data_IF_173909130779
#
_entry.id   IF_173909130779
#
_cell.length_a   1.000
_cell.length_b   1.000
_cell.length_c   1.000
_cell.angle_alpha   90.00
_cell.angle_beta   90.00
_cell.angle_gamma   90.00
#
_symmetry.space_group_name_H-M   'P 1'
#
loop_
_entity.id
_entity.type
_entity.pdbx_description
1 polymer ?
#
# COMPACT_ATOMS: atom_id res chain seq x y z
N UNK A 1 -15.84 -3.86 -3.91
CA UNK A 1 -16.01 -4.07 -2.57
C UNK A 1 -16.15 -2.46 -2.04
N UNK A 2 -15.20 -1.90 -2.47
CA UNK A 2 -14.74 -0.17 -1.82
C UNK A 2 -16.39 0.61 -1.56
N UNK A 3 -16.86 0.24 -2.79
CA UNK A 3 -18.47 1.45 -2.64
C UNK A 3 -19.50 0.82 -1.73
N UNK A 4 -19.63 -0.56 -1.70
CA UNK A 4 -20.13 -1.32 -0.83
C UNK A 4 -19.83 -0.95 0.98
N UNK A 5 -18.80 -0.59 0.90
CA UNK A 5 -18.39 -0.28 2.59
C UNK A 5 -18.77 1.13 2.61
N UNK A 6 -18.53 2.24 1.97
CA UNK A 6 -18.88 3.90 1.83
C UNK A 6 -19.88 3.83 2.17
N UNK A 7 -20.85 3.02 1.33
CA UNK A 7 -22.12 3.06 1.43
C UNK A 7 -22.85 2.49 2.97
N UNK A 8 -21.94 1.79 3.86
CA UNK A 8 -22.66 1.27 4.57
C UNK A 8 -22.45 -0.30 4.66
N UNK A 9 -22.70 -1.00 3.66
CA UNK A 9 -23.26 -1.97 3.09
C UNK A 9 -22.19 -3.46 3.50
N UNK A 10 -22.86 -4.62 4.39
CA UNK A 10 -22.45 -5.42 4.80
C UNK A 10 -21.90 -6.33 3.26
N UNK A 11 -20.64 -6.73 3.70
CA UNK A 11 -19.84 -7.62 2.00
C UNK A 11 -20.08 -8.99 2.65
N UNK A 12 -19.96 -9.87 1.72
CA UNK A 12 -19.54 -11.13 1.79
C UNK A 12 -18.63 -11.36 0.25
N UNK A 13 -16.76 -11.71 0.97
CA UNK A 13 -16.19 -11.45 -0.38
C UNK A 13 -14.76 -12.85 -0.35
N UNK A 14 -14.34 -13.16 -1.81
CA UNK A 14 -13.62 -14.44 -1.28
C UNK A 14 -12.22 -14.19 0.18
N UNK A 15 -12.05 -15.10 0.64
CA UNK A 15 -11.10 -15.63 1.51
C UNK A 15 -10.00 -15.59 0.66
N UNK A 16 -9.63 -15.39 -0.90
CA UNK A 16 -8.57 -16.02 -1.71
C UNK A 16 -8.53 -14.20 -2.14
N UNK A 17 -6.62 -13.67 -2.60
CA UNK A 17 -6.91 -12.34 -3.13
C UNK A 17 -6.64 -11.66 -2.75
N UNK A 18 -7.12 -10.27 -2.95
CA UNK A 18 -7.05 -9.15 -2.81
C UNK A 18 -8.09 -8.55 -1.42
N UNK A 19 -9.39 -9.27 -2.09
CA UNK A 19 -10.67 -8.87 -0.95
C UNK A 19 -10.25 -9.33 0.60
N UNK A 20 -9.42 -10.00 0.60
CA UNK A 20 -8.97 -10.17 2.46
C UNK A 20 -8.72 -9.27 2.66
N UNK A 21 -7.77 -8.32 2.46
CA UNK A 21 -6.99 -7.23 2.68
C UNK A 21 -8.16 -5.98 2.73
N UNK A 22 -8.70 -6.05 1.91
CA UNK A 22 -10.18 -4.61 2.00
C UNK A 22 -11.20 -5.44 3.42
N UNK A 23 -11.01 -6.53 3.46
CA UNK A 23 -11.92 -7.25 4.73
C UNK A 23 -11.14 -6.63 5.98
N UNK A 24 -9.91 -7.31 5.92
CA UNK A 24 -9.24 -6.36 7.57
C UNK A 24 -9.09 -5.05 7.69
N UNK A 25 -8.87 -4.75 6.87
CA UNK A 25 -8.51 -3.16 6.99
C UNK A 25 -10.19 -2.53 6.95
N UNK A 26 -11.54 -3.27 6.28
CA UNK A 26 -12.79 -1.91 6.72
C UNK A 26 -13.42 -2.94 8.12
N UNK A 27 -13.45 -4.26 8.44
CA UNK A 27 -14.34 -5.03 8.93
C UNK A 27 -15.41 -4.70 8.71
N UNK A 28 -16.03 -4.69 7.37
CA UNK A 28 -17.51 -4.40 7.13
C UNK A 28 -17.98 -5.95 6.51
N UNK A 29 -17.77 -7.09 6.93
CA UNK A 29 -17.91 -8.41 6.05
C UNK A 29 -18.00 -9.61 6.38
N UNK A 30 -17.97 -10.52 5.82
CA UNK A 30 -17.41 -12.28 5.90
C UNK A 30 -16.83 -12.35 4.91
N UNK A 31 -15.63 -13.11 5.28
CA UNK A 31 -14.26 -14.02 4.28
C UNK A 31 -15.36 -15.76 4.53
N UNK A 32 -15.32 -15.57 2.63
CA UNK A 32 -15.79 -16.99 2.63
C UNK A 32 -15.17 -17.78 1.13
N UNK A 33 -15.15 -18.91 1.51
CA UNK A 33 -14.27 -19.74 0.17
C UNK A 33 -15.39 -19.81 -1.36
N UNK A 34 -14.68 -19.04 -2.29
CA UNK A 34 -15.66 -19.42 -3.34
C UNK A 34 -15.76 -20.60 -4.12
N UNK A 35 -15.52 -21.69 -3.40
CA UNK A 35 -15.71 -23.18 -3.84
C UNK A 35 -16.81 -23.94 -3.08
N UNK A 36 -17.33 -23.18 -1.75
CA UNK A 36 -18.03 -23.56 -0.81
C UNK A 36 -19.68 -22.93 -1.03
N UNK A 37 -20.41 -23.51 -2.02
CA UNK A 37 -21.56 -22.75 -2.11
C UNK A 37 -22.73 -22.84 -0.60
N UNK A 38 -22.00 -23.74 0.27
CA UNK A 38 -22.90 -23.97 1.62
C UNK A 38 -22.16 -23.16 2.72
N UNK A 39 -21.09 -22.46 2.97
CA UNK A 39 -20.64 -21.44 3.17
C UNK A 39 -20.89 -20.18 2.71
N UNK A 40 -21.31 -19.92 1.62
CA UNK A 40 -21.50 -18.80 0.92
C UNK A 40 -23.61 -18.24 1.36
N UNK A 41 -23.96 -19.39 1.35
CA UNK A 41 -25.38 -19.43 1.69
C UNK A 41 -25.72 -19.11 3.38
N UNK A 42 -24.47 -19.56 4.13
CA UNK A 42 -24.68 -19.80 5.77
C UNK A 42 -24.53 -18.03 5.88
N UNK A 43 -23.52 -17.16 5.38
CA UNK A 43 -22.71 -16.39 5.73
C UNK A 43 -23.93 -15.27 5.25
N UNK A 44 -24.42 -15.70 3.70
CA UNK A 44 -25.60 -14.33 3.50
C UNK A 44 -26.75 -14.72 4.54
N UNK A 45 -26.95 -15.58 4.90
CA UNK A 45 -27.82 -15.99 5.70
C UNK A 45 -27.63 -15.63 7.57
N UNK A 46 -26.46 -15.46 7.84
CA UNK A 46 -25.76 -15.15 9.22
C UNK A 46 -25.94 -13.83 9.07
N UNK A 47 -25.68 -12.88 7.85
CA UNK A 47 -25.67 -11.38 7.56
C UNK A 47 -27.42 -10.79 7.86
N UNK A 48 -27.88 -11.15 7.21
CA UNK A 48 -29.23 -10.99 7.23
C UNK A 48 -30.18 -11.46 8.59
N UNK A 49 -30.07 -12.54 9.20
CA UNK A 49 -30.27 -13.01 10.60
C UNK A 49 -29.82 -12.27 11.74
N UNK A 50 -28.80 -11.62 11.50
CA UNK A 50 -27.60 -11.10 13.01
C UNK A 50 -27.66 -9.81 12.75
N UNK A 51 -28.84 -8.49 13.16
CA UNK A 51 -28.98 -7.10 13.18
C UNK A 51 -27.82 -6.45 13.63
N UNK A 52 -27.51 -7.23 15.23
CA UNK A 52 -25.92 -6.69 15.23
C UNK A 52 -25.01 -6.40 14.48
N UNK A 53 -24.71 -8.01 13.77
CA UNK A 53 -23.24 -7.79 13.00
C UNK A 53 -23.72 -7.11 11.71
N UNK A 54 -24.70 -6.99 11.25
CA UNK A 54 -25.39 -5.65 10.75
C UNK A 54 -24.59 -4.84 10.64
N UNK A 55 -25.37 -4.27 11.86
CA UNK A 55 -24.80 -2.64 12.07
C UNK A 55 -22.89 -2.43 12.37
N UNK A 56 -22.90 -3.59 12.97
CA UNK A 56 -21.56 -3.83 13.14
C UNK A 56 -20.36 -3.08 11.68
N UNK A 57 -21.07 -3.87 11.08
CA UNK A 57 -20.40 -3.72 9.70
C UNK A 57 -20.61 -3.06 8.97
N UNK A 58 -21.66 -2.43 9.33
CA UNK A 58 -22.38 -0.61 8.74
C UNK A 58 -21.07 0.47 9.26
N UNK A 59 -21.56 0.59 10.77
CA UNK A 59 -20.53 1.13 11.15
C UNK A 59 -18.80 1.36 11.31
N UNK A 60 -18.56 0.47 11.17
CA UNK A 60 -17.05 0.26 11.02
C UNK A 60 -16.45 0.31 9.41
N UNK A 61 -17.65 0.00 8.47
CA UNK A 61 -17.86 0.24 6.81
C UNK A 61 -17.22 1.89 6.88
N UNK A 62 -17.82 2.32 7.60
CA UNK A 62 -18.07 3.87 7.88
C UNK A 62 -16.47 5.03 8.43
N UNK A 63 -16.63 4.17 9.44
CA UNK A 63 -15.11 4.56 10.40
C UNK A 63 -13.61 4.28 9.67
N UNK A 64 -14.04 3.28 8.83
CA UNK A 64 -12.45 2.48 8.25
C UNK A 64 -12.17 3.09 6.56
N UNK A 65 -13.50 3.44 5.97
CA UNK A 65 -13.34 3.81 4.45
C UNK A 65 -12.18 4.72 4.05
N UNK A 66 -11.71 5.82 5.15
CA UNK A 66 -10.54 6.50 5.08
C UNK A 66 -9.40 5.84 4.87
N UNK A 67 -9.37 4.70 5.38
CA UNK A 67 -7.63 4.28 5.49
C UNK A 67 -7.67 3.85 3.97
N UNK A 68 -8.62 3.69 3.03
CA UNK A 68 -8.99 3.72 1.84
C UNK A 68 -8.41 4.71 0.86
N UNK A 69 -8.89 5.76 1.54
CA UNK A 69 -8.35 7.18 0.56
C UNK A 69 -6.88 7.34 0.05
N UNK A 70 -7.14 8.24 -1.07
CA UNK A 70 -5.68 8.16 -2.05
C UNK A 70 -4.74 9.19 -0.75
N UNK A 71 -5.41 9.95 0.32
CA UNK A 71 -3.93 10.74 1.01
C UNK A 71 -3.24 9.83 1.88
N UNK A 72 -4.18 8.70 2.40
CA UNK A 72 -3.87 7.61 3.65
C UNK A 72 -2.90 6.74 2.93
N UNK A 73 -3.22 6.34 1.27
CA UNK A 73 -2.47 5.44 0.86
C UNK A 73 -0.78 5.97 0.46
N UNK A 74 -1.13 7.28 0.13
CA UNK A 74 -0.07 8.16 -0.45
C UNK A 74 1.28 8.16 0.60
N UNK A 75 0.30 8.90 2.38
CA UNK A 75 1.16 8.87 3.55
C UNK A 75 1.51 7.43 3.76
N UNK A 76 0.94 6.31 3.76
CA UNK A 76 1.27 5.10 4.04
C UNK A 76 2.70 4.70 3.07
N UNK A 77 2.74 4.66 1.68
CA UNK A 77 3.76 4.62 1.00
C UNK A 77 4.91 5.60 0.76
N UNK A 78 4.94 6.70 1.22
CA UNK A 78 5.95 8.06 1.36
C UNK A 78 7.08 7.31 2.58
N UNK A 79 5.68 6.91 3.49
CA UNK A 79 6.55 6.68 4.91
C UNK A 79 7.52 5.52 4.75
N UNK A 80 6.95 4.25 4.17
CA UNK A 80 7.64 2.94 3.60
C UNK A 80 8.50 3.59 3.12
N UNK A 81 8.53 4.25 2.04
CA UNK A 81 10.08 4.73 1.46
C UNK A 81 11.15 5.59 2.12
N UNK A 82 10.43 6.14 2.63
CA UNK A 82 11.46 7.14 3.95
C UNK A 82 12.41 5.96 4.64
N UNK A 83 11.06 4.98 5.21
CA UNK A 83 11.67 4.26 6.10
C UNK A 83 13.07 3.40 5.81
N UNK A 84 13.08 2.79 4.44
CA UNK A 84 13.64 2.06 3.70
C UNK A 84 14.90 3.52 3.20
N UNK A 85 16.07 2.65 3.98
CA UNK A 85 17.75 2.99 3.80
C UNK A 85 17.87 3.46 2.02
N UNK A 86 18.01 4.89 1.85
CA UNK A 86 18.98 4.56 1.06
C UNK A 86 20.06 3.71 0.58
N UNK A 87 19.80 2.87 -0.45
CA UNK A 87 20.82 2.08 -0.91
C UNK A 87 21.98 2.72 -1.85
N UNK A 88 23.30 3.27 -1.18
CA UNK A 88 24.25 4.35 -1.67
C UNK A 88 24.45 3.14 -3.23
N UNK A 89 24.21 3.63 -4.62
CA UNK A 89 24.13 3.13 -5.62
C UNK A 89 25.71 3.18 -6.01
N UNK A 90 26.53 1.63 -5.39
CA UNK A 90 27.70 2.16 -5.88
C UNK A 90 28.36 2.62 -7.57
N UNK A 91 27.71 2.55 -8.07
CA UNK A 91 28.09 3.69 -9.31
C UNK A 91 28.30 5.20 -8.96
N UNK A 92 27.73 5.88 -8.53
CA UNK A 92 27.73 6.92 -7.62
C UNK A 92 29.79 7.19 -7.10
N UNK A 93 30.01 6.36 -6.66
CA UNK A 93 31.50 6.44 -6.03
C UNK A 93 32.75 6.48 -7.07
N UNK A 94 32.16 5.74 -8.43
CA UNK A 94 33.22 5.24 -9.32
C UNK A 94 33.03 6.92 -10.36
N UNK A 95 31.70 7.82 -10.08
CA UNK A 95 31.99 8.74 -10.64
C UNK A 95 32.77 9.94 -10.62
N UNK A 96 32.92 9.88 -9.37
CA UNK A 96 33.04 11.09 -8.41
C UNK A 96 34.73 11.06 -8.15
N UNK A 97 35.32 9.41 -8.17
CA UNK A 97 36.72 9.48 -8.08
C UNK A 97 36.98 9.67 -9.31
N UNK A 98 36.58 9.40 -11.05
CA UNK A 98 37.19 9.97 -12.07
C UNK A 98 36.97 11.62 -12.34
N UNK A 99 36.02 12.23 -11.78
CA UNK A 99 35.98 13.48 -11.90
C UNK A 99 37.18 13.94 -11.13
N UNK A 100 37.49 13.83 -9.99
CA UNK A 100 37.94 14.34 -9.18
C UNK A 100 40.05 13.78 -9.55
N UNK A 101 40.08 12.84 -10.56
CA UNK A 101 41.23 12.36 -12.04
C UNK A 101 41.63 13.88 -12.55
N UNK A 102 40.47 13.91 -13.35
CA UNK A 102 39.91 14.83 -14.48
C UNK A 102 40.43 16.26 -14.43
N UNK A 103 40.29 16.63 -13.18
CA UNK A 103 40.18 18.29 -12.58
C UNK A 103 41.84 18.35 -12.20
N UNK A 104 42.35 17.52 -11.66
CA UNK A 104 43.71 17.32 -11.43
C UNK A 104 44.75 16.89 -12.31
N UNK A 105 44.28 16.36 -13.48
CA UNK A 105 44.77 16.39 -14.74
C UNK A 105 44.76 17.53 -15.40
N UNK A 106 43.52 18.60 -15.55
CA UNK A 106 43.35 19.32 -16.21
C UNK A 106 44.04 21.18 -15.74
N UNK A 107 43.94 20.62 -14.28
CA UNK A 107 45.21 22.06 -13.68
C UNK A 107 46.70 22.17 -13.93
N UNK A 108 47.33 20.60 -14.01
CA UNK A 108 48.73 20.76 -14.57
C UNK A 108 48.94 21.01 -15.70
N UNK A 109 48.05 21.17 -16.79
CA UNK A 109 48.56 20.76 -18.31
C UNK A 109 48.08 22.59 -18.66
N UNK A 110 47.24 23.45 -18.20
CA UNK A 110 47.22 25.00 -17.90
C UNK A 110 48.44 25.79 -17.57
N UNK A 111 49.28 24.89 -16.48
CA UNK A 111 50.47 25.69 -15.92
C UNK A 111 51.99 26.31 -16.73
N UNK A 112 51.47 25.20 -17.95
CA UNK A 112 52.93 24.93 -18.83
C UNK A 112 52.80 25.91 -19.46
N UNK A 113 51.68 27.01 -19.81
CA UNK A 113 51.86 27.77 -20.96
C UNK A 113 51.99 29.27 -20.52
N UNK A 114 52.70 29.33 -19.55
CA UNK A 114 53.38 31.14 -19.29
C UNK A 114 55.03 30.96 -19.08
N UNK A 115 55.57 31.63 -20.39
CA UNK A 115 57.15 32.12 -20.70
C UNK A 115 56.68 33.02 -21.72
#
# INVERSE_FOLDING_TARGET
PFFAAAHGLPMVATKNGGPVDIHRALHNGLLVDPHDQEAIANALLKLVSEKNLWNECRINGWKNIHLFSWPEHCRTYLTRVASCRMRHPQWQTDADEMAAQDDEFSLNDSLKDVQ
#
